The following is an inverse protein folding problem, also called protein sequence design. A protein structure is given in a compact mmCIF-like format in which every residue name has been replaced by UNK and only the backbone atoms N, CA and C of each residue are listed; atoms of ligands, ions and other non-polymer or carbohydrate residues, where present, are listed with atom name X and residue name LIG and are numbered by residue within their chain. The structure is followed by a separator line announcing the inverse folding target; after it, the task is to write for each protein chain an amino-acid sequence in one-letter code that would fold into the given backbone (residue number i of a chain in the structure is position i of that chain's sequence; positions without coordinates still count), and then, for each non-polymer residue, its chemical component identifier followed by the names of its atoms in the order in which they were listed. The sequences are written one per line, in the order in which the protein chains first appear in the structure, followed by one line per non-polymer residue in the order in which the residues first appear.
data_IF_026927776776
#
_entry.id   IF_026927776776
#
_cell.length_a   1.000
_cell.length_b   1.000
_cell.length_c   1.000
_cell.angle_alpha   90.00
_cell.angle_beta   90.00
_cell.angle_gamma   90.00
#
_symmetry.space_group_name_H-M   'P 1'
#
loop_
_entity.id
_entity.type
_entity.pdbx_description
1 polymer ?
#
# COMPACT_ATOMS: atom_id res chain seq x y z
N UNK A 1 -14.34 15.36 -27.94
CA UNK A 1 -15.25 15.24 -27.18
C UNK A 1 -15.46 16.20 -25.93
N UNK A 2 -16.08 17.67 -26.12
CA UNK A 2 -15.85 18.65 -25.40
C UNK A 2 -16.85 18.29 -24.06
N UNK A 3 -16.07 18.29 -23.28
CA UNK A 3 -17.30 18.19 -21.36
C UNK A 3 -17.69 19.59 -21.15
N UNK A 4 -19.23 19.40 -21.70
CA UNK A 4 -20.00 20.36 -21.62
C UNK A 4 -20.97 20.64 -19.96
N UNK A 5 -19.73 20.29 -18.91
CA UNK A 5 -19.93 20.49 -17.26
C UNK A 5 -18.78 20.93 -16.54
N UNK A 6 -17.61 21.22 -17.27
CA UNK A 6 -16.49 21.68 -16.55
C UNK A 6 -16.77 23.58 -15.62
N UNK A 7 -17.13 23.60 -14.78
CA UNK A 7 -16.95 25.02 -14.00
C UNK A 7 -16.11 25.41 -13.37
N UNK A 8 -15.10 24.82 -13.87
CA UNK A 8 -13.46 25.38 -13.32
C UNK A 8 -12.61 26.15 -13.90
N UNK A 9 -12.87 27.44 -13.88
CA UNK A 9 -12.26 28.73 -14.61
C UNK A 9 -10.58 28.10 -14.03
N UNK A 10 -9.73 28.06 -15.03
CA UNK A 10 -8.53 28.11 -14.90
C UNK A 10 -7.59 26.21 -15.17
N UNK A 11 -7.33 26.36 -16.41
CA UNK A 11 -6.31 25.50 -16.67
C UNK A 11 -5.14 25.80 -16.69
N UNK A 12 -4.37 25.56 -16.34
CA UNK A 12 -2.47 26.34 -16.41
C UNK A 12 -1.95 25.42 -17.66
N UNK A 13 -1.81 25.46 -18.55
CA UNK A 13 -1.22 24.78 -19.84
C UNK A 13 0.62 25.20 -18.84
N UNK A 14 1.15 24.34 -19.12
CA UNK A 14 2.62 24.03 -18.67
C UNK A 14 3.02 23.91 -20.01
N UNK A 15 4.29 25.29 -20.24
CA UNK A 15 4.92 25.18 -21.65
C UNK A 15 5.93 24.46 -21.75
N UNK A 16 6.57 23.55 -22.96
CA UNK A 16 8.06 22.95 -22.77
C UNK A 16 9.33 24.41 -23.48
N UNK A 17 10.22 24.18 -22.96
CA UNK A 17 10.96 24.79 -23.18
C UNK A 17 11.97 23.56 -23.71
N UNK A 18 12.56 23.66 -24.55
CA UNK A 18 13.60 22.99 -25.55
C UNK A 18 15.34 22.55 -24.89
N UNK A 19 15.81 21.69 -25.40
CA UNK A 19 17.30 21.20 -25.46
C UNK A 19 17.94 22.78 -26.16
N UNK A 20 19.17 22.38 -25.83
CA UNK A 20 20.18 22.79 -26.20
C UNK A 20 21.47 22.73 -25.47
N UNK A 21 22.45 21.79 -26.17
CA UNK A 21 23.64 21.44 -25.79
C UNK A 21 25.00 22.09 -26.14
N UNK A 22 26.06 22.78 -24.87
CA UNK A 22 27.40 23.21 -25.34
C UNK A 22 28.16 22.82 -24.84
N UNK A 23 29.34 22.18 -25.04
CA UNK A 23 30.62 21.91 -24.45
C UNK A 23 31.60 22.86 -24.54
N UNK A 24 32.45 23.56 -23.80
CA UNK A 24 33.44 23.90 -23.70
C UNK A 24 34.47 23.27 -22.17
N UNK A 25 35.63 23.29 -22.43
CA UNK A 25 36.37 23.02 -21.45
C UNK A 25 37.12 23.68 -21.12
N UNK A 26 37.78 23.78 -19.46
CA UNK A 26 38.93 24.58 -19.18
C UNK A 26 39.23 24.16 -17.50
N UNK A 27 39.60 24.08 -16.96
CA UNK A 27 40.36 24.44 -15.79
C UNK A 27 39.87 24.17 -14.01
N UNK A 28 40.10 23.93 -13.00
CA UNK A 28 40.19 23.44 -11.77
C UNK A 28 40.07 24.53 -10.83
N UNK A 29 39.32 23.95 -9.84
CA UNK A 29 39.81 23.63 -8.25
C UNK A 29 38.69 24.02 -7.32
N UNK A 30 38.79 23.63 -5.84
CA UNK A 30 37.47 22.61 -4.88
C UNK A 30 36.51 22.91 -4.78
N UNK A 31 35.15 22.63 -5.58
CA UNK A 31 33.95 23.27 -4.87
C UNK A 31 33.13 21.64 -4.31
N UNK A 32 33.31 21.68 -2.67
CA UNK A 32 32.27 20.92 -2.22
C UNK A 32 31.41 20.02 -3.03
N UNK A 33 31.78 18.73 -2.54
CA UNK A 33 30.52 17.64 -3.10
C UNK A 33 29.07 17.77 -2.33
N UNK A 34 28.14 19.01 -3.25
CA UNK A 34 27.07 18.87 -2.69
C UNK A 34 27.12 17.74 -3.33
N UNK A 35 26.50 16.31 -3.09
CA UNK A 35 26.19 15.22 -3.44
C UNK A 35 24.35 15.70 -3.46
N UNK A 36 24.59 16.15 -5.23
CA UNK A 36 22.55 15.99 -5.47
C UNK A 36 21.89 14.94 -5.32
N UNK A 37 21.30 14.93 -4.11
CA UNK A 37 20.45 13.71 -3.88
C UNK A 37 19.73 13.75 -4.85
N UNK A 38 19.78 12.02 -5.68
CA UNK A 38 19.12 11.89 -6.97
C UNK A 38 17.97 12.03 -6.30
N UNK A 39 16.89 11.83 -7.57
CA UNK A 39 15.46 12.37 -7.61
C UNK A 39 14.86 11.55 -6.91
N UNK A 40 15.40 10.08 -6.77
CA UNK A 40 14.61 9.17 -5.87
C UNK A 40 14.55 9.67 -4.53
N UNK A 41 15.95 9.96 -4.06
CA UNK A 41 16.34 10.58 -2.39
C UNK A 41 15.19 11.48 -1.83
N UNK A 42 15.31 12.93 -3.07
CA UNK A 42 14.41 13.79 -3.13
C UNK A 42 12.33 13.16 -2.33
N UNK A 43 12.27 11.83 -3.68
CA UNK A 43 11.25 11.49 -3.27
C UNK A 43 11.11 10.72 -2.30
N UNK A 44 11.63 9.82 -1.56
CA UNK A 44 12.01 8.83 -0.78
C UNK A 44 11.57 10.44 0.96
N UNK A 45 12.01 11.50 0.50
CA UNK A 45 11.84 12.32 1.46
C UNK A 45 10.24 12.82 1.21
N UNK A 46 9.51 12.74 0.46
CA UNK A 46 8.42 13.60 0.42
C UNK A 46 7.18 12.74 1.37
N UNK A 47 6.81 13.66 2.12
CA UNK A 47 5.52 13.10 2.60
C UNK A 47 4.22 12.53 1.56
N UNK A 48 3.67 11.46 2.19
CA UNK A 48 2.36 10.76 1.21
C UNK A 48 1.15 10.99 2.34
N UNK A 49 0.44 12.12 2.04
CA UNK A 49 -1.31 12.27 2.58
C UNK A 49 -2.21 11.65 1.70
N UNK A 50 -3.26 11.80 2.80
CA UNK A 50 -4.87 11.31 1.82
C UNK A 50 -4.85 12.33 0.62
N UNK A 51 -4.59 13.54 0.59
CA UNK A 51 -4.89 14.51 -0.51
C UNK A 51 -4.13 13.42 -1.78
N UNK A 52 -2.61 13.34 -1.73
CA UNK A 52 -2.29 12.68 -3.15
C UNK A 52 -2.75 11.08 -3.63
N UNK A 53 -3.85 10.99 -2.62
CA UNK A 53 -4.85 9.83 -3.33
C UNK A 53 -5.61 10.25 -4.50
N UNK A 54 -5.97 9.57 -5.28
CA UNK A 54 -7.33 10.32 -6.62
C UNK A 54 -8.37 10.02 -5.87
N UNK A 55 -8.96 9.57 -4.06
CA UNK A 55 -9.68 10.33 -3.25
C UNK A 55 -9.29 11.77 -3.51
N UNK A 56 -10.78 12.41 -3.98
CA UNK A 56 -11.19 13.72 -4.13
C UNK A 56 -11.53 14.09 -2.04
N UNK A 57 -11.42 15.07 -1.58
CA UNK A 57 -12.00 15.49 -0.51
C UNK A 57 -13.62 15.09 -0.44
N UNK A 58 -14.13 15.05 -1.61
CA UNK A 58 -15.76 14.46 -1.77
C UNK A 58 -16.00 12.80 -1.56
N UNK A 59 -15.02 12.33 -1.74
CA UNK A 59 -14.88 10.75 -2.06
C UNK A 59 -14.47 10.21 -0.31
N UNK A 60 -14.19 11.08 0.49
CA UNK A 60 -13.80 9.76 2.15
C UNK A 60 -14.81 10.80 3.12
N UNK A 61 -16.22 9.73 3.41
CA UNK A 61 -16.87 10.58 4.43
C UNK A 61 -16.56 10.73 5.78
N UNK A 62 -17.16 11.53 6.70
CA UNK A 62 -16.12 11.93 7.61
C UNK A 62 -16.28 10.30 8.58
N UNK A 63 -17.37 9.55 8.09
CA UNK A 63 -16.83 8.18 9.55
C UNK A 63 -15.47 7.43 9.16
N UNK A 64 -15.55 7.75 7.44
CA UNK A 64 -14.58 6.63 6.87
C UNK A 64 -12.95 7.61 7.61
N UNK A 65 -13.33 8.40 7.20
CA UNK A 65 -12.44 9.58 7.93
C UNK A 65 -11.65 9.14 9.42
N UNK A 66 -12.76 8.74 10.74
CA UNK A 66 -12.35 8.98 11.68
C UNK A 66 -11.65 7.55 12.24
N UNK A 67 -12.10 6.38 10.82
CA UNK A 67 -11.79 4.96 11.27
C UNK A 67 -10.15 4.88 10.29
N UNK A 68 -10.40 5.81 9.23
CA UNK A 68 -8.74 5.58 8.66
C UNK A 68 -7.91 6.34 9.43
N UNK A 69 -8.11 7.31 10.54
CA UNK A 69 -7.29 7.42 11.89
C UNK A 69 -6.95 6.43 12.68
N UNK A 70 -8.12 5.27 12.62
CA UNK A 70 -7.77 4.45 13.95
C UNK A 70 -7.17 3.29 13.47
N UNK A 71 -6.54 3.06 11.78
CA UNK A 71 -5.53 2.42 10.78
C UNK A 71 -4.46 3.17 10.81
N UNK A 72 -3.73 3.37 12.12
CA UNK A 72 -2.83 3.61 12.84
C UNK A 72 -1.72 2.75 13.65
N UNK A 73 -0.58 3.23 13.88
CA UNK A 73 0.34 1.84 14.49
C UNK A 73 0.17 1.83 15.57
N UNK A 74 -1.01 2.89 16.52
CA UNK A 74 -1.35 2.54 17.57
C UNK A 74 -1.93 1.14 18.18
N UNK A 75 -2.81 0.78 17.28
CA UNK A 75 -3.15 -0.56 17.35
C UNK A 75 -2.55 -1.66 17.21
N UNK A 76 -1.53 -1.53 16.48
CA UNK A 76 -0.16 -2.74 16.03
C UNK A 76 1.03 -2.31 17.45
N UNK A 77 0.71 -1.25 17.91
CA UNK A 77 1.57 -0.85 19.55
C UNK A 77 0.63 -1.48 20.78
N UNK A 78 -0.47 -1.11 20.67
CA UNK A 78 -0.97 -1.87 21.85
C UNK A 78 -1.17 -3.31 22.06
N UNK A 79 -1.49 -4.23 20.88
CA UNK A 79 -1.42 -5.71 20.84
C UNK A 79 0.05 -5.71 21.24
N UNK A 80 1.16 -5.49 20.65
CA UNK A 80 2.81 -5.48 21.08
C UNK A 80 2.68 -5.70 22.42
N UNK A 81 2.27 -4.57 23.11
CA UNK A 81 2.62 -4.20 24.31
C UNK A 81 1.44 -5.05 25.26
N UNK A 82 0.41 -5.25 24.91
CA UNK A 82 -0.58 -6.41 25.73
C UNK A 82 0.05 -7.70 25.81
N UNK A 83 0.82 -7.76 24.63
CA UNK A 83 1.51 -9.78 24.24
C UNK A 83 2.92 -9.39 25.24
N UNK A 84 3.86 -8.20 25.39
CA UNK A 84 4.21 -8.13 26.41
C UNK A 84 4.32 -8.20 27.90
N UNK A 85 2.57 -8.28 28.54
CA UNK A 85 2.33 -8.77 29.50
C UNK A 85 1.91 -9.76 29.81
N UNK A 86 2.50 -10.38 30.88
CA UNK A 86 2.53 -12.28 30.95
C UNK A 86 1.17 -12.63 31.00
N UNK A 87 -0.29 -12.02 30.39
CA UNK A 87 -1.61 -12.41 30.28
C UNK A 87 -1.27 -13.09 29.03
N UNK A 88 -1.51 -14.45 29.21
CA UNK A 88 -1.35 -15.09 28.29
C UNK A 88 -2.60 -15.45 27.59
N UNK A 89 -3.60 -14.69 27.93
CA UNK A 89 -5.29 -15.30 27.68
C UNK A 89 -5.48 -14.09 26.60
N UNK A 90 -5.04 -12.64 26.35
CA UNK A 90 -4.98 -11.79 25.41
C UNK A 90 -3.99 -11.77 24.53
N UNK A 91 -3.04 -12.59 24.73
CA UNK A 91 -2.11 -13.05 23.54
C UNK A 91 -2.59 -13.28 21.73
N UNK A 92 -2.09 -12.80 20.86
CA UNK A 92 -2.22 -12.49 19.72
C UNK A 92 -1.46 -12.75 18.80
N UNK A 93 -1.23 -13.64 18.01
CA UNK A 93 -0.23 -14.02 16.83
C UNK A 93 -0.21 -12.77 16.44
N UNK A 94 1.10 -12.62 16.18
CA UNK A 94 1.57 -11.10 15.53
C UNK A 94 1.69 -12.02 13.81
N UNK A 95 1.08 -11.25 12.90
CA UNK A 95 1.73 -11.80 11.40
C UNK A 95 1.62 -10.33 10.23
N UNK A 96 2.89 -9.88 10.38
CA UNK A 96 3.19 -8.77 9.02
C UNK A 96 3.41 -9.08 7.52
N UNK A 97 2.58 -8.22 6.46
CA UNK A 97 2.50 -9.18 4.86
C UNK A 97 3.28 -7.38 4.93
N UNK A 98 4.13 -8.20 4.04
CA UNK A 98 5.12 -6.76 3.81
C UNK A 98 4.80 -6.67 1.74
N UNK A 99 4.58 -5.54 1.08
CA UNK A 99 4.36 -5.51 -0.22
C UNK A 99 5.63 -5.16 -0.37
N UNK A 100 6.09 -6.16 -1.71
CA UNK A 100 7.09 -5.60 -2.35
C UNK A 100 7.56 -4.02 -2.79
N UNK A 101 6.58 -3.45 -3.10
CA UNK A 101 6.05 -2.09 -3.83
C UNK A 101 6.63 -0.51 -2.34
N UNK A 102 6.66 -1.58 -1.07
CA UNK A 102 6.89 -0.70 -0.02
C UNK A 102 8.93 -0.87 0.23
N UNK A 103 9.24 -1.48 -0.63
CA UNK A 103 10.79 -1.55 0.03
C UNK A 103 11.61 -0.67 -0.69
N UNK A 104 11.48 -0.14 -2.17
CA UNK A 104 11.90 0.87 -2.70
C UNK A 104 11.97 2.15 -1.86
N UNK A 105 11.08 2.28 -1.27
CA UNK A 105 11.61 3.50 -0.34
C UNK A 105 12.25 3.39 0.85
N UNK A 106 12.36 2.27 1.88
CA UNK A 106 13.30 1.74 2.37
C UNK A 106 14.52 1.72 1.80
N UNK A 107 15.09 1.42 0.38
CA UNK A 107 16.09 1.03 -0.19
C UNK A 107 16.64 2.47 -0.31
N UNK A 108 15.60 3.37 -1.36
CA UNK A 108 16.36 5.07 -1.02
C UNK A 108 16.40 5.52 0.29
N UNK A 109 15.64 5.61 1.38
CA UNK A 109 15.94 6.47 2.31
C UNK A 109 17.34 6.18 2.85
N UNK A 110 17.29 4.93 3.24
CA UNK A 110 18.63 4.05 4.41
C UNK A 110 19.97 3.89 3.13
N UNK A 111 19.98 4.26 1.86
CA UNK A 111 20.85 3.86 1.16
C UNK A 111 21.22 2.15 1.21
N UNK A 112 20.23 1.80 1.08
CA UNK A 112 20.60 0.20 0.61
C UNK A 112 19.78 -0.41 -0.35
N UNK A 113 20.26 -1.95 -0.75
CA UNK A 113 19.70 -2.36 -1.98
C UNK A 113 18.20 -2.65 -1.40
N UNK A 114 17.32 -3.10 -2.81
CA UNK A 114 16.21 -3.58 -2.07
C UNK A 114 15.70 -5.06 -1.43
N UNK A 115 16.89 -5.80 -1.65
CA UNK A 115 16.92 -6.54 -0.67
C UNK A 115 17.36 -6.70 0.65
N UNK A 116 18.30 -5.93 1.12
CA UNK A 116 18.41 -5.48 2.09
C UNK A 116 17.48 -4.71 2.99
N UNK A 117 17.19 -3.85 2.25
CA UNK A 117 15.97 -3.23 2.96
C UNK A 117 14.74 -4.17 3.45
N UNK A 118 14.33 -5.37 2.69
CA UNK A 118 13.38 -6.17 2.63
C UNK A 118 14.04 -6.94 4.27
N UNK A 119 15.67 -7.50 3.91
CA UNK A 119 15.58 -8.27 5.35
C UNK A 119 16.17 -7.36 6.32
N UNK A 120 16.50 -6.20 6.74
CA UNK A 120 16.27 -5.01 7.59
C UNK A 120 14.68 -4.70 8.14
N UNK A 121 14.30 -4.40 7.47
CA UNK A 121 12.45 -4.71 7.24
C UNK A 121 11.95 -5.96 8.37
N UNK A 122 12.07 -7.04 7.50
CA UNK A 122 11.69 -8.23 8.55
C UNK A 122 12.43 -8.54 9.81
N UNK A 123 14.13 -8.20 9.89
CA UNK A 123 14.70 -8.27 11.17
C UNK A 123 14.22 -7.44 12.48
N UNK A 124 13.52 -6.12 11.70
CA UNK A 124 13.47 -5.05 12.83
C UNK A 124 11.52 -5.28 13.19
N UNK A 125 10.40 -5.64 12.05
CA UNK A 125 9.40 -6.30 12.64
C UNK A 125 9.74 -7.60 13.77
N UNK A 126 10.56 -8.73 13.05
CA UNK A 126 10.34 -10.00 14.28
C UNK A 126 11.17 -9.22 15.34
N UNK A 127 11.75 -8.02 15.91
CA UNK A 127 13.17 -7.17 16.91
C UNK A 127 11.59 -6.62 17.57
N UNK A 128 10.43 -6.40 16.97
CA UNK A 128 9.35 -5.70 17.56
C UNK A 128 8.68 -6.76 18.30
N UNK A 129 8.69 -7.76 17.66
CA UNK A 129 7.70 -8.82 18.47
C UNK A 129 6.78 -9.47 17.31
N UNK A 130 6.64 -9.30 16.04
CA UNK A 130 5.97 -10.01 15.27
C UNK A 130 6.46 -11.77 15.25
N UNK A 131 5.46 -12.38 14.63
CA UNK A 131 5.97 -13.66 15.34
C UNK A 131 6.21 -14.30 13.51
N UNK A 132 5.40 -13.87 12.75
CA UNK A 132 5.12 -14.36 11.21
C UNK A 132 5.91 -13.11 10.18
N UNK A 133 6.45 -13.25 9.19
CA UNK A 133 6.35 -11.43 8.50
C UNK A 133 6.90 -12.60 6.90
N UNK A 134 5.72 -11.85 6.13
CA UNK A 134 5.55 -12.62 4.82
C UNK A 134 5.18 -11.97 3.63
N UNK A 135 6.00 -12.40 2.38
CA UNK A 135 5.92 -11.11 1.37
C UNK A 135 4.75 -11.63 0.46
N UNK A 136 3.99 -9.99 0.07
CA UNK A 136 2.52 -10.35 -0.69
C UNK A 136 2.57 -10.79 -2.24
N UNK A 137 4.07 -10.91 -2.93
CA UNK A 137 3.98 -11.72 -3.89
C UNK A 137 3.33 -12.83 -4.43
N UNK A 138 3.40 -13.71 -3.73
CA UNK A 138 2.12 -14.95 -3.72
C UNK A 138 0.64 -14.23 -3.61
N UNK A 139 0.38 -13.44 -3.26
CA UNK A 139 -1.18 -12.96 -3.19
C UNK A 139 -1.25 -11.84 -4.10
N UNK A 140 -0.09 -11.39 -5.03
CA UNK A 140 0.26 -10.55 -6.03
C UNK A 140 -0.52 -11.45 -7.15
N UNK A 141 0.73 -12.68 -7.61
CA UNK A 141 0.35 -13.74 -8.52
C UNK A 141 -1.37 -14.44 -8.07
N UNK A 142 -1.39 -14.94 -7.53
CA UNK A 142 -2.95 -14.73 -7.26
C UNK A 142 -3.63 -13.94 -8.12
N UNK A 143 -4.18 -12.25 -7.40
CA UNK A 143 -4.45 -11.56 -8.30
C UNK A 143 -4.48 -11.55 -9.64
N UNK A 144 -3.36 -11.79 -10.37
CA UNK A 144 -3.06 -11.81 -11.76
C UNK A 144 -3.56 -12.88 -12.41
N UNK A 145 -3.55 -13.87 -11.57
CA UNK A 145 -4.08 -15.49 -11.92
C UNK A 145 -5.47 -15.36 -12.78
N UNK A 146 -6.23 -14.81 -11.37
CA UNK A 146 -7.80 -14.73 -11.37
C UNK A 146 -8.03 -13.28 -12.63
N UNK A 147 -7.25 -12.13 -12.21
CA UNK A 147 -7.69 -11.28 -13.40
C UNK A 147 -7.44 -11.75 -14.78
N UNK A 148 -6.37 -12.40 -15.14
CA UNK A 148 -6.42 -13.34 -16.19
C UNK A 148 -7.54 -14.66 -16.52
N UNK A 149 -7.74 -15.56 -16.02
CA UNK A 149 -8.81 -15.97 -16.17
C UNK A 149 -10.05 -15.33 -16.38
N UNK A 150 -10.36 -14.41 -16.11
CA UNK A 150 -11.48 -13.07 -16.11
C UNK A 150 -11.34 -12.44 -17.52
N UNK A 151 -10.29 -12.10 -17.50
CA UNK A 151 -10.00 -11.39 -19.26
C UNK A 151 -10.55 -12.36 -19.87
N UNK A 152 -9.80 -13.92 -19.86
CA UNK A 152 -10.02 -14.49 -21.05
C UNK A 152 -11.56 -14.85 -21.42
N UNK A 153 -11.78 -15.19 -20.24
CA UNK A 153 -13.41 -15.89 -20.13
C UNK A 153 -14.38 -14.12 -20.99
N UNK A 154 -14.33 -12.87 -20.54
CA UNK A 154 -14.79 -11.90 -21.13
C UNK A 154 -14.44 -11.59 -22.23
N UNK A 155 -13.29 -11.79 -22.88
CA UNK A 155 -12.25 -11.78 -24.03
C UNK A 155 -13.32 -12.93 -25.14
N UNK A 156 -13.34 -14.53 -24.65
CA UNK A 156 -14.24 -15.35 -25.40
C UNK A 156 -15.93 -15.30 -25.34
N UNK A 157 -16.07 -14.15 -24.69
CA UNK A 157 -17.40 -14.22 -24.68
C UNK A 157 -18.30 -12.71 -25.11
N UNK A 158 -16.98 -12.09 -25.67
CA UNK A 158 -17.53 -11.10 -26.27
C UNK A 158 -18.69 -11.03 -27.62
N UNK A 159 -19.46 -10.40 -27.41
CA UNK A 159 -20.53 -10.17 -28.52
C UNK A 159 -20.83 -9.12 -28.59
N UNK A 160 -21.46 -8.93 -29.45
CA UNK A 160 -21.96 -6.59 -29.86
C UNK A 160 -22.71 -6.73 -28.79
N UNK A 161 -23.57 -7.80 -28.18
CA UNK A 161 -24.64 -7.11 -27.23
C UNK A 161 -23.97 -7.29 -26.09
N UNK A 162 -22.97 -7.35 -25.81
CA UNK A 162 -22.50 -7.13 -24.33
C UNK A 162 -21.24 -6.78 -23.80
N UNK A 163 -21.06 -5.89 -23.89
CA UNK A 163 -20.17 -4.90 -23.85
C UNK A 163 -19.08 -5.05 -22.44
N UNK A 164 -18.84 -5.96 -22.03
CA UNK A 164 -18.04 -5.78 -20.71
C UNK A 164 -16.37 -5.78 -20.97
N UNK A 165 -16.39 -5.15 -22.53
CA UNK A 165 -14.60 -5.04 -22.63
C UNK A 165 -14.58 -3.31 -23.21
N UNK A 166 -14.01 -3.18 -22.46
CA UNK A 166 -12.03 -3.38 -22.26
C UNK A 166 -12.43 -4.13 -20.34
N UNK A 167 -11.69 -4.62 -20.44
CA UNK A 167 -11.76 -4.45 -18.70
C UNK A 167 -10.51 -3.95 -18.39
N UNK A 168 -11.08 -3.45 -16.79
CA UNK A 168 -10.31 -2.46 -16.23
C UNK A 168 -9.83 -2.91 -14.75
N UNK A 169 -8.62 -3.40 -14.47
CA UNK A 169 -7.85 -3.48 -13.39
C UNK A 169 -8.92 -3.02 -12.23
N UNK A 170 -8.71 -4.05 -10.90
CA UNK A 170 -9.33 -3.85 -9.72
C UNK A 170 -8.25 -3.58 -8.13
N UNK A 171 -7.24 -3.98 -8.57
CA UNK A 171 -6.26 -3.87 -7.42
C UNK A 171 -5.87 -2.75 -7.34
N UNK A 172 -6.32 -1.48 -7.19
CA UNK A 172 -5.97 -0.34 -6.87
C UNK A 172 -7.21 0.17 -6.16
N UNK A 173 -7.17 0.27 -4.99
CA UNK A 173 -8.15 0.91 -3.71
C UNK A 173 -8.70 2.12 -4.47
N UNK A 174 -7.65 3.01 -4.87
CA UNK A 174 -8.02 4.32 -5.17
C UNK A 174 -8.92 4.59 -6.54
N UNK A 175 -8.27 3.76 -7.74
CA UNK A 175 -8.77 3.81 -8.82
C UNK A 175 -10.41 3.09 -8.61
N UNK A 176 -10.24 2.21 -7.80
CA UNK A 176 -11.73 1.32 -7.68
C UNK A 176 -12.72 2.19 -6.90
N UNK A 177 -12.29 3.31 -5.94
CA UNK A 177 -13.56 3.98 -5.47
C UNK A 177 -13.56 5.35 -6.70
N UNK A 178 -12.53 5.99 -7.27
CA UNK A 178 -12.96 6.43 -8.07
C UNK A 178 -14.04 6.63 -9.39
N UNK A 179 -13.90 5.15 -9.62
CA UNK A 179 -14.87 4.11 -10.61
C UNK A 179 -16.14 4.77 -10.03
N UNK A 180 -16.20 3.68 -8.39
CA UNK A 180 -17.46 3.62 -7.82
C UNK A 180 -18.15 4.66 -7.95
N UNK A 181 -17.71 6.32 -6.91
CA UNK A 181 -18.25 7.44 -6.54
C UNK A 181 -17.89 8.56 -7.74
N UNK A 182 -17.19 8.44 -8.97
CA UNK A 182 -17.22 9.25 -9.56
C UNK A 182 -17.45 9.28 -11.29
N UNK A 183 -17.40 8.00 -11.51
CA UNK A 183 -17.48 7.52 -12.99
C UNK A 183 -18.53 6.91 -12.67
N UNK A 184 -19.20 5.85 -12.20
CA UNK A 184 -20.41 5.31 -11.63
C UNK A 184 -20.97 3.72 -12.65
N UNK A 185 -21.62 3.90 -13.44
CA UNK A 185 -22.65 2.28 -14.29
C UNK A 185 -21.92 2.48 -15.24
N UNK A 186 -20.96 3.49 -15.91
CA UNK A 186 -20.31 3.02 -17.25
C UNK A 186 -19.22 2.72 -16.95
N UNK A 187 -18.50 2.99 -15.90
CA UNK A 187 -17.43 1.66 -15.65
C UNK A 187 -17.41 0.67 -14.93
N UNK A 188 -18.60 0.94 -13.79
CA UNK A 188 -18.40 -0.49 -12.43
C UNK A 188 -18.03 -1.44 -14.26
N UNK A 189 -19.27 -2.02 -14.68
CA UNK A 189 -19.13 -3.07 -15.47
C UNK A 189 -18.28 -3.95 -15.72
N UNK A 190 -17.03 -2.60 -16.45
CA UNK A 190 -15.39 -2.94 -16.87
C UNK A 190 -14.78 -3.43 -15.81
N UNK A 191 -14.54 -3.35 -14.57
CA UNK A 191 -13.89 -3.40 -13.14
C UNK A 191 -13.90 -4.94 -13.07
N UNK A 192 -12.05 -5.09 -13.15
CA UNK A 192 -12.33 -6.43 -13.02
C UNK A 192 -12.82 -7.14 -11.42
N UNK A 193 -13.17 -8.43 -11.41
CA UNK A 193 -13.72 -9.08 -10.35
C UNK A 193 -12.93 -9.40 -9.27
N UNK A 194 -11.56 -10.05 -9.93
CA UNK A 194 -10.63 -10.60 -9.39
C UNK A 194 -10.08 -9.59 -7.99
N UNK A 195 -10.14 -10.21 -6.52
CA UNK A 195 -9.55 -9.66 -5.79
C UNK A 195 -8.27 -8.73 -5.50
N UNK A 196 -8.15 -7.85 -4.82
CA UNK A 196 -6.65 -7.33 -4.63
C UNK A 196 -5.61 -8.07 -3.94
N UNK A 197 -4.76 -7.71 -4.40
CA UNK A 197 -3.87 -8.86 -3.43
C UNK A 197 -3.35 -8.49 -1.63
N UNK A 198 -4.50 -7.67 -1.34
CA UNK A 198 -4.05 -7.06 -0.08
C UNK A 198 -5.28 -8.34 0.48
N UNK A 199 -6.49 -8.66 -0.46
CA UNK A 199 -7.22 -8.97 0.30
C UNK A 199 -7.37 -10.40 0.02
N UNK A 200 -6.75 -10.56 -1.27
CA UNK A 200 -6.22 -12.23 -1.17
C UNK A 200 -5.34 -12.37 -0.26
N UNK A 201 -4.18 -11.72 0.14
CA UNK A 201 -3.19 -11.88 1.20
C UNK A 201 -3.98 -11.92 2.96
N UNK A 202 -4.79 -11.00 3.12
CA UNK A 202 -5.86 -11.59 4.28
C UNK A 202 -6.92 -12.98 3.73
N UNK A 203 -7.33 -13.37 3.54
CA UNK A 203 -7.84 -14.58 3.08
C UNK A 203 -6.40 -15.82 3.32
N UNK A 204 -5.73 -15.79 3.08
CA UNK A 204 -4.41 -16.42 2.98
C UNK A 204 -3.85 -16.96 4.54
N UNK A 205 -3.89 -15.65 5.28
CA UNK A 205 -3.38 -15.39 6.44
C UNK A 205 -4.64 -15.63 7.86
N UNK A 206 -5.47 -15.40 7.33
CA UNK A 206 -6.81 -15.34 8.51
C UNK A 206 -7.43 -16.48 8.22
N UNK A 207 -7.60 -17.37 6.79
CA UNK A 207 -7.80 -18.47 6.83
C UNK A 207 -6.86 -19.51 6.81
N UNK A 208 -6.10 -19.78 5.59
CA UNK A 208 -5.21 -20.86 5.13
C UNK A 208 -4.40 -20.96 6.04
N UNK A 209 -3.27 -19.92 6.36
CA UNK A 209 -2.06 -19.65 7.57
C UNK A 209 -3.09 -20.37 8.72
N UNK A 210 -4.25 -19.53 9.19
CA UNK A 210 -4.77 -19.77 10.26
C UNK A 210 -5.45 -21.36 10.67
N UNK A 211 -5.86 -22.13 10.10
CA UNK A 211 -5.61 -23.34 9.73
C UNK A 211 -4.76 -24.48 9.77
N UNK A 212 -3.55 -23.88 8.94
CA UNK A 212 -2.06 -24.92 9.15
C UNK A 212 -2.16 -24.27 10.90
N UNK A 213 -1.69 -23.36 11.78
CA UNK A 213 -1.43 -22.97 12.50
C UNK A 213 -2.70 -23.46 14.04
N UNK A 214 -3.29 -24.25 13.53
CA UNK A 214 -4.60 -24.75 14.40
C UNK A 214 -4.72 -23.35 15.31
N UNK A 215 -5.33 -22.39 14.98
CA UNK A 215 -6.01 -21.01 15.16
C UNK A 215 -6.64 -20.25 14.82
N UNK A 216 -7.64 -20.10 15.58
CA UNK A 216 -8.91 -19.13 14.74
C UNK A 216 -8.53 -17.89 14.28
N UNK A 217 -8.93 -17.17 13.10
CA UNK A 217 -8.91 -16.07 12.69
C UNK A 217 -9.10 -14.78 13.09
N UNK A 218 -9.15 -14.77 14.50
CA UNK A 218 -9.69 -13.79 15.70
C UNK A 218 -8.11 -13.66 16.95
N UNK A 219 -7.14 -15.01 16.67
CA UNK A 219 -6.42 -15.31 17.21
C UNK A 219 -4.83 -14.65 16.33
N UNK A 220 -5.64 -14.27 16.00
CA UNK A 220 -4.54 -13.45 14.22
C UNK A 220 -4.28 -12.10 14.69
N UNK A 221 -3.41 -11.10 14.65
CA UNK A 221 -3.43 -9.98 14.46
C UNK A 221 -2.78 -9.58 13.03
N UNK A 222 -3.45 -9.31 12.23
CA UNK A 222 -2.72 -9.07 10.48
C UNK A 222 -2.23 -7.75 10.47
N UNK A 223 -1.59 -7.31 10.06
CA UNK A 223 -0.90 -6.19 9.64
C UNK A 223 -0.09 -6.43 8.37
N UNK A 224 -0.60 -5.67 7.74
CA UNK A 224 -0.12 -4.89 6.28
C UNK A 224 1.08 -4.06 6.05
N UNK A 225 2.01 -4.07 5.74
CA UNK A 225 2.91 -2.62 5.18
C UNK A 225 2.99 -2.14 3.83
N UNK A 226 2.19 -1.57 3.47
CA UNK A 226 1.94 -1.30 1.83
C UNK A 226 2.17 0.23 1.60
N UNK A 227 2.85 0.83 0.63
CA UNK A 227 3.13 2.06 -0.30
C UNK A 227 2.04 3.06 -0.36
N UNK A 228 0.52 2.83 -0.01
CA UNK A 228 -0.48 3.84 -0.02
C UNK A 228 -1.67 3.64 0.79
N UNK A 229 -2.23 4.93 1.08
CA UNK A 229 -2.79 5.24 2.18
C UNK A 229 -4.45 4.72 1.56
N UNK A 230 -4.48 4.33 0.47
CA UNK A 230 -5.85 3.51 0.03
C UNK A 230 -6.54 2.43 0.47
N UNK A 231 -5.26 1.24 0.69
CA UNK A 231 -4.93 0.22 1.82
C UNK A 231 -5.43 0.32 2.37
N UNK A 232 -5.24 1.28 3.49
CA UNK A 232 -6.05 1.78 4.85
C UNK A 232 -7.68 1.52 4.59
N UNK A 233 -7.81 1.96 3.23
CA UNK A 233 -9.89 2.24 2.93
C UNK A 233 -9.80 0.63 2.77
N UNK A 234 -9.13 0.01 2.02
CA UNK A 234 -9.30 -1.05 1.75
C UNK A 234 -9.90 -1.96 2.61
N UNK A 235 -9.33 -1.75 3.72
CA UNK A 235 -9.28 -2.74 5.10
C UNK A 235 -10.24 -2.39 5.53
N UNK A 236 -10.57 -1.34 5.45
CA UNK A 236 -12.07 -0.70 6.53
C UNK A 236 -13.41 -1.56 5.78
N UNK A 237 -13.29 -1.53 4.32
CA UNK A 237 -14.38 -1.87 3.75
C UNK A 237 -14.22 -4.15 3.64
N UNK A 238 -13.15 -4.33 3.96
CA UNK A 238 -12.68 -6.15 4.20
C UNK A 238 -13.86 -6.01 5.05
N UNK A 239 -14.30 -5.75 6.20
CA UNK A 239 -14.89 -5.81 7.69
C UNK A 239 -16.37 -6.26 7.27
N UNK A 240 -16.87 -5.25 6.43
CA UNK A 240 -18.42 -5.64 5.74
C UNK A 240 -18.55 -7.07 5.13
N UNK A 241 -17.00 -7.54 4.94
CA UNK A 241 -17.37 -8.41 4.37
C UNK A 241 -17.79 -10.11 5.00
N UNK A 242 -18.91 -10.89 4.57
CA UNK A 242 -19.18 -12.06 5.52
C UNK A 242 -18.30 -13.22 5.32
N UNK A 243 -17.28 -13.04 4.19
CA UNK A 243 -16.53 -14.57 3.65
C UNK A 243 -16.10 -15.31 5.05
N UNK A 244 -15.46 -14.75 5.89
CA UNK A 244 -14.37 -14.71 6.93
C UNK A 244 -14.89 -14.79 8.65
N UNK A 245 -16.41 -15.29 8.16
CA UNK A 245 -16.77 -15.84 9.27
C UNK A 245 -17.21 -14.24 10.27
N UNK A 246 -17.50 -13.40 9.68
CA UNK A 246 -17.03 -11.64 10.80
C UNK A 246 -15.27 -11.16 11.17
N UNK A 247 -14.81 -12.47 10.38
CA UNK A 247 -13.12 -11.63 10.71
C UNK A 247 -12.68 -10.88 9.82
N UNK A 248 -11.89 -9.66 9.71
CA UNK A 248 -11.14 -8.99 8.97
C UNK A 248 -9.98 -9.16 8.11
N UNK A 249 -10.17 -9.06 7.53
CA UNK A 249 -8.71 -9.90 6.30
C UNK A 249 -7.49 -9.37 6.73
N UNK A 250 -7.51 -7.75 6.74
CA UNK A 250 -6.64 -7.06 7.50
C UNK A 250 -6.76 -6.39 8.83
N UNK A 251 -6.33 -6.54 9.77
CA UNK A 251 -6.77 -5.66 10.73
C UNK A 251 -5.84 -4.13 11.24
N UNK A 252 -5.02 -4.14 10.31
CA UNK A 252 -4.24 -2.99 10.26
C UNK A 252 -3.32 -2.58 9.21
N UNK A 253 -3.26 -1.57 8.77
CA UNK A 253 -2.04 -1.36 7.43
C UNK A 253 -1.35 0.09 7.88
N UNK A 254 -0.56 -0.35 7.74
CA UNK A 254 0.99 1.00 8.12
C UNK A 254 1.10 1.14 6.66
N UNK A 255 1.28 2.53 6.39
CA UNK A 255 2.27 2.66 4.98
C UNK A 255 3.94 3.30 5.50
N UNK A 256 4.21 2.61 4.24
CA UNK A 256 5.70 3.15 4.09
C UNK A 256 6.32 4.23 4.20
N UNK A 257 6.15 5.24 4.43
CA UNK A 257 6.76 6.86 4.66
C UNK A 257 7.37 7.82 5.61
N UNK A 258 7.59 8.59 5.19
CA UNK A 258 8.57 9.58 6.42
C UNK A 258 7.71 10.10 7.99
N UNK A 259 6.38 10.27 7.82
CA UNK A 259 5.95 10.61 8.74
C UNK A 259 4.92 9.54 9.49
N UNK A 260 5.33 8.33 9.05
CA UNK A 260 4.26 7.19 9.79
C UNK A 260 5.15 6.49 10.79
N UNK A 261 4.64 5.85 11.87
CA UNK A 261 5.18 5.59 12.98
C UNK A 261 6.52 3.90 12.77
N UNK A 262 5.97 3.45 11.81
CA UNK A 262 6.93 2.20 11.25
C UNK A 262 8.24 3.18 10.54
N UNK A 263 8.82 4.41 9.60
CA UNK A 263 9.47 5.32 9.24
C UNK A 263 10.37 5.32 10.16
N UNK A 264 9.92 6.17 11.02
CA UNK A 264 10.03 6.98 12.08
C UNK A 264 10.95 5.70 13.23
N UNK A 265 10.13 4.49 13.19
CA UNK A 265 10.92 3.73 14.57
C UNK A 265 11.77 2.40 13.35
N UNK A 266 11.72 2.76 12.10
CA UNK A 266 12.79 2.18 11.29
C UNK A 266 14.04 2.59 11.66
N UNK A 267 13.84 3.86 11.44
CA UNK A 267 15.01 4.85 11.05
C UNK A 267 15.87 5.16 12.40
N UNK A 268 14.91 5.22 13.64
CA UNK A 268 16.02 5.05 15.07
C UNK A 268 16.77 3.48 15.48
N UNK A 269 16.33 2.54 14.67
CA UNK A 269 16.90 0.96 14.87
C UNK A 269 17.88 1.12 14.02
N UNK A 270 17.94 1.00 12.20
CA UNK A 270 18.39 1.42 11.59
C UNK A 270 20.13 2.00 11.46
N UNK A 271 19.90 3.16 11.70
CA UNK A 271 20.95 4.25 11.63
C UNK A 271 21.65 3.61 12.68
N UNK A 272 23.23 3.76 12.72
CA UNK A 272 24.05 3.06 13.37
C UNK A 272 24.24 4.00 14.79
N UNK A 273 24.03 3.57 15.85
CA UNK A 273 24.11 4.87 16.58
C UNK A 273 25.77 5.57 16.98
N UNK A 274 25.87 7.27 16.24
CA UNK A 274 27.21 7.69 16.53
C UNK A 274 27.85 7.35 17.32
N UNK A 275 28.76 6.10 16.99
CA UNK A 275 29.84 5.42 18.05
C UNK A 275 30.75 7.13 18.45
N UNK A 276 30.06 7.16 19.67
CA UNK A 276 31.25 8.17 20.55
C UNK A 276 32.50 7.50 21.37
#
# INVERSE_FOLDING_TARGET
MKCEHCTRKECSKKSKTDDQENVSVGASSPAQENEEKGEFHKLADAKIFLSDCLACDSCVTVEEGVQLSQQSAKDFFHVLNLNKKCDTSKHRVLVASVCPQSLPYFAAKFNLSVTDASRRLCGFLKSLGVHYVFDTTIAADFSILESQKEFVRRYHRHSEEQRELPMLTSACPGWVRYAERVLGRPVIPHLCTAKSPQQIMGSLVKDYFARQQNLSPEKIFHVVVAPCYDKKLEALREGLSTTLNGARGTDCVLTSGPDQTLGILFTSVILPRPVS
#
